data_IF_764389319825
#
_entry.id   IF_764389319825
#
_cell.length_a   1.000
_cell.length_b   1.000
_cell.length_c   1.000
_cell.angle_alpha   90.00
_cell.angle_beta   90.00
_cell.angle_gamma   90.00
#
_symmetry.space_group_name_H-M   'P 1'
#
loop_
_entity.id
_entity.type
_entity.pdbx_description
1 polymer ?
#
# COMPACT_ATOMS: atom_id res chain seq x y z
N UNK A 1 -9.38 20.01 9.77
CA UNK A 1 -9.32 18.74 10.82
C UNK A 1 -9.65 17.56 9.68
N UNK A 2 -8.39 17.10 9.45
CA UNK A 2 -8.63 15.61 8.42
C UNK A 2 -9.84 14.80 9.58
N UNK A 3 -10.48 14.18 8.80
CA UNK A 3 -11.95 13.28 10.03
C UNK A 3 -11.41 12.08 9.90
N UNK A 4 -11.29 11.02 11.20
CA UNK A 4 -10.83 10.35 11.33
C UNK A 4 -11.42 9.11 10.69
N UNK A 5 -12.63 9.51 9.93
CA UNK A 5 -13.54 8.49 9.13
C UNK A 5 -12.45 8.65 7.35
N UNK A 6 -12.37 9.75 6.91
CA UNK A 6 -11.55 10.35 6.04
C UNK A 6 -9.91 9.29 6.10
N UNK A 7 -9.41 9.00 7.41
CA UNK A 7 -7.92 8.95 7.53
C UNK A 7 -8.06 7.37 7.68
N UNK A 8 -9.42 6.95 8.03
CA UNK A 8 -9.42 5.13 7.91
C UNK A 8 -9.55 4.91 6.55
N UNK A 9 -10.42 5.45 5.81
CA UNK A 9 -10.81 5.35 4.38
C UNK A 9 -9.62 5.13 3.23
N UNK A 10 -8.80 6.73 3.74
CA UNK A 10 -7.71 6.74 3.07
C UNK A 10 -6.57 5.24 3.27
N UNK A 11 -6.18 4.78 4.27
CA UNK A 11 -5.50 3.69 5.13
C UNK A 11 -6.15 2.46 4.00
N UNK A 12 -7.25 2.24 4.09
CA UNK A 12 -8.00 1.39 3.28
C UNK A 12 -7.37 1.02 1.76
N UNK A 13 -7.98 2.11 1.13
CA UNK A 13 -7.43 2.53 -0.40
C UNK A 13 -6.29 2.41 -0.40
N UNK A 14 -5.32 2.57 0.44
CA UNK A 14 -3.98 2.56 -0.08
C UNK A 14 -3.46 1.14 -0.02
N UNK A 15 -4.01 0.56 1.37
CA UNK A 15 -3.71 -1.31 1.25
C UNK A 15 -4.07 -2.22 0.24
N UNK A 16 -5.24 -1.61 -0.14
CA UNK A 16 -5.98 -1.91 -1.27
C UNK A 16 -5.24 -2.25 -2.70
N UNK A 17 -4.61 -0.62 -3.00
CA UNK A 17 -3.63 -0.63 -3.85
C UNK A 17 -2.44 -1.60 -4.07
N UNK A 18 -1.93 -1.30 -2.96
CA UNK A 18 -0.66 -2.15 -2.71
C UNK A 18 -0.92 -3.72 -2.98
N UNK A 19 -1.96 -3.96 -2.27
CA UNK A 19 -2.67 -5.62 -3.03
C UNK A 19 -2.72 -5.71 -4.35
N UNK A 20 -3.40 -5.04 -5.18
CA UNK A 20 -3.23 -5.15 -6.49
C UNK A 20 -1.65 -4.89 -6.89
N UNK A 21 -1.12 -4.13 -6.14
CA UNK A 21 0.33 -3.63 -6.90
C UNK A 21 0.99 -4.97 -6.66
N UNK A 22 0.71 -5.49 -5.30
CA UNK A 22 1.49 -7.24 -5.03
C UNK A 22 1.55 -8.68 -6.29
N UNK A 23 0.17 -8.17 -6.48
CA UNK A 23 -0.13 -9.02 -7.73
C UNK A 23 0.43 -8.43 -8.75
N UNK A 24 0.28 -7.52 -9.58
CA UNK A 24 1.15 -7.26 -10.85
C UNK A 24 2.32 -7.77 -10.83
N UNK A 25 3.30 -7.84 -9.75
CA UNK A 25 4.56 -8.04 -9.40
C UNK A 25 4.98 -8.97 -9.96
N UNK A 26 3.70 -9.75 -9.17
CA UNK A 26 4.10 -11.51 -9.54
C UNK A 26 3.88 -11.87 -10.98
N UNK A 27 3.57 -11.19 -11.43
CA UNK A 27 3.62 -11.17 -13.37
C UNK A 27 4.73 -11.65 -14.00
N UNK A 28 5.40 -12.64 -14.90
CA UNK A 28 6.54 -12.14 -15.62
C UNK A 28 6.84 -11.73 -16.54
N UNK A 29 6.14 -11.09 -17.11
CA UNK A 29 5.67 -9.85 -18.31
C UNK A 29 6.64 -8.68 -17.61
N UNK A 30 7.20 -8.60 -16.14
CA UNK A 30 7.45 -7.26 -15.68
C UNK A 30 8.74 -6.98 -15.99
N UNK A 31 8.88 -6.14 -17.07
CA UNK A 31 10.35 -5.18 -17.48
C UNK A 31 11.26 -4.60 -16.53
N UNK A 32 11.31 -4.59 -15.35
CA UNK A 32 11.76 -3.61 -14.09
C UNK A 32 11.73 -4.46 -12.85
N UNK A 33 12.67 -3.72 -11.87
CA UNK A 33 12.41 -4.44 -10.69
C UNK A 33 10.86 -3.93 -9.99
N UNK A 34 11.19 -4.86 -9.09
CA UNK A 34 9.02 -5.04 -8.68
C UNK A 34 9.83 -4.54 -7.05
N UNK A 35 10.82 -4.62 -6.17
CA UNK A 35 11.45 -4.23 -5.32
C UNK A 35 11.24 -2.48 -5.26
N UNK A 36 11.89 -2.42 -6.06
CA UNK A 36 12.47 -0.57 -6.39
C UNK A 36 10.77 -0.10 -7.11
N UNK A 37 9.43 -0.72 -7.23
CA UNK A 37 8.24 -0.25 -7.54
C UNK A 37 7.70 -0.26 -7.15
N UNK A 38 7.72 -1.20 -5.96
CA UNK A 38 7.11 -0.96 -4.36
C UNK A 38 7.56 -0.06 -3.38
N UNK A 39 8.76 -0.02 -3.66
CA UNK A 39 9.27 1.08 -2.80
C UNK A 39 8.44 2.43 -3.01
N UNK A 40 9.11 2.55 -4.43
CA UNK A 40 8.84 4.16 -5.01
C UNK A 40 7.39 4.38 -4.79
N UNK A 41 6.25 3.60 -5.04
CA UNK A 41 4.70 3.23 -4.62
C UNK A 41 4.61 3.92 -3.17
N UNK A 42 5.12 3.24 -2.30
CA UNK A 42 4.61 3.68 -0.54
C UNK A 42 5.49 4.60 -0.25
N UNK A 43 6.63 5.35 -0.85
CA UNK A 43 6.77 6.52 -0.84
C UNK A 43 5.95 8.13 -1.77
N UNK A 44 5.74 7.35 -3.00
CA UNK A 44 4.64 8.00 -3.32
C UNK A 44 3.36 8.78 -2.60
N UNK A 45 2.67 7.70 -2.01
CA UNK A 45 1.37 7.28 -1.15
C UNK A 45 1.46 7.92 -0.02
N UNK A 46 2.94 8.16 0.92
CA UNK A 46 3.20 8.72 2.12
C UNK A 46 3.35 10.11 1.46
N UNK A 47 3.61 10.78 0.61
CA UNK A 47 4.14 12.08 0.23
C UNK A 47 2.30 12.54 -0.06
N UNK A 48 2.20 11.43 -0.45
CA UNK A 48 0.59 12.19 -0.85
C UNK A 48 -0.38 12.09 0.20
N UNK A 49 -0.83 11.21 1.10
CA UNK A 49 -1.74 10.98 2.15
C UNK A 49 -1.47 11.57 2.75
N UNK A 50 -0.07 12.04 3.25
CA UNK A 50 0.55 12.39 4.73
C UNK A 50 0.61 11.25 5.66
N UNK A 51 0.15 10.09 5.42
CA UNK A 51 0.33 9.08 6.19
C UNK A 51 2.08 8.57 6.06
N UNK A 52 2.59 8.01 7.28
CA UNK A 52 3.81 7.50 7.11
C UNK A 52 4.18 6.25 6.51
N UNK A 53 5.04 6.39 6.36
CA UNK A 53 5.43 4.64 5.11
C UNK A 53 5.72 3.88 6.16
N UNK A 54 5.55 4.01 7.50
CA UNK A 54 5.58 2.59 8.41
C UNK A 54 4.15 2.20 8.86
N UNK A 55 3.21 3.40 9.09
CA UNK A 55 1.38 3.06 9.00
C UNK A 55 1.02 2.37 7.67
N UNK A 56 1.62 3.06 6.61
CA UNK A 56 1.34 1.88 5.57
C UNK A 56 1.56 0.92 5.25
N UNK A 57 2.83 0.87 5.76
CA UNK A 57 3.23 -0.78 5.75
C UNK A 57 2.56 -1.51 6.96
N UNK A 58 2.12 -1.10 7.98
CA UNK A 58 1.43 -1.78 9.20
C UNK A 58 -0.07 -2.38 8.46
N UNK A 59 -0.40 -0.84 7.61
CA UNK A 59 -2.06 -1.33 7.00
C UNK A 59 -1.78 -2.58 5.79
N UNK A 60 -0.62 -2.70 5.37
CA UNK A 60 -0.64 -4.11 4.36
C UNK A 60 -0.45 -4.93 5.65
N UNK A 61 0.35 -5.43 6.15
CA UNK A 61 0.44 -6.43 7.24
C UNK A 61 -0.97 -6.78 7.55
N UNK A 62 -1.50 -6.17 8.11
CA UNK A 62 -2.91 -6.06 8.76
C UNK A 62 -3.92 -6.59 7.33
N UNK A 63 -3.65 -6.39 6.52
CA UNK A 63 -4.59 -6.86 5.22
C UNK A 63 -4.44 -8.45 4.33
N UNK A 64 -2.91 -8.62 4.85
CA UNK A 64 -2.19 -9.73 4.52
C UNK A 64 -2.70 -10.95 5.56
N UNK A 65 -2.93 -10.53 6.82
CA UNK A 65 -3.01 -11.65 8.16
C UNK A 65 -4.61 -11.36 7.63
N UNK A 66 -5.78 -10.85 7.76
CA UNK A 66 -6.50 -10.55 7.57
C UNK A 66 -7.61 -11.50 6.59
N UNK A 67 -6.86 -12.14 5.48
CA UNK A 67 -6.96 -12.22 3.74
C UNK A 67 -6.67 -14.05 4.07
N UNK A 68 -5.97 -14.64 5.15
CA UNK A 68 -5.39 -15.64 5.47
C UNK A 68 -6.52 -16.80 6.61
N UNK A 69 -7.49 -16.49 7.27
CA UNK A 69 -8.40 -16.63 7.92
C UNK A 69 -9.58 -16.74 6.98
#
# INVERSE_FOLDING_TARGET
MVNNGEQRAAKFDIANLLGWFECEMQKESNTGSPVDARRELIRALSIFSGISENQIKESLEDLKESQKQ
#
